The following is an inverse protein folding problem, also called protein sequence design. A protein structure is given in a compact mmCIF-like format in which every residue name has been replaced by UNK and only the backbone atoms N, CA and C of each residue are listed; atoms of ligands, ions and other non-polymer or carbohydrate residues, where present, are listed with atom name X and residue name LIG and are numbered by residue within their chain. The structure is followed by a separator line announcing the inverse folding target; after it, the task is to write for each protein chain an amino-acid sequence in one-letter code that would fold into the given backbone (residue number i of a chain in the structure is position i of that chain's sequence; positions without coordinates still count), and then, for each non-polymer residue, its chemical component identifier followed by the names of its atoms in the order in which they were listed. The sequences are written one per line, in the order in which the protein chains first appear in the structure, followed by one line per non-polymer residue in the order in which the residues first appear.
data_IF_676769320048
#
_entry.id   IF_676769320048
#
_cell.length_a   1.000
_cell.length_b   1.000
_cell.length_c   1.000
_cell.angle_alpha   90.00
_cell.angle_beta   90.00
_cell.angle_gamma   90.00
#
_symmetry.space_group_name_H-M   'P 1'
#
loop_
_entity.id
_entity.type
_entity.pdbx_description
1 polymer ?
#
# COMPACT_ATOMS: atom_id res chain seq x y z
N UNK A 1 -2.19 -17.76 -63.79
CA UNK A 1 -1.65 -16.40 -63.36
C UNK A 1 -0.73 -15.98 -62.74
N UNK A 2 0.44 -16.07 -62.82
CA UNK A 2 1.62 -16.25 -61.92
C UNK A 2 1.31 -14.95 -60.76
N UNK A 3 1.00 -15.13 -59.80
CA UNK A 3 0.77 -13.82 -58.56
C UNK A 3 2.66 -13.67 -58.66
N UNK A 4 2.28 -12.20 -58.64
CA UNK A 4 3.75 -11.33 -58.34
C UNK A 4 3.68 -11.05 -56.73
N UNK A 5 4.76 -11.95 -56.04
CA UNK A 5 5.01 -11.89 -54.46
C UNK A 5 5.53 -10.43 -53.90
N UNK A 6 4.76 -8.98 -53.43
CA UNK A 6 5.32 -7.96 -53.19
C UNK A 6 6.08 -8.34 -52.07
N UNK A 7 6.91 -7.89 -51.98
CA UNK A 7 8.04 -7.84 -51.09
C UNK A 7 7.88 -6.61 -50.61
N UNK A 8 7.75 -6.61 -49.05
CA UNK A 8 8.02 -5.30 -48.39
C UNK A 8 9.08 -4.54 -48.33
N UNK A 9 9.02 -3.55 -48.34
CA UNK A 9 10.31 -2.08 -48.07
C UNK A 9 11.59 -2.04 -47.13
N UNK A 10 12.52 -1.86 -47.09
CA UNK A 10 13.07 -1.64 -46.13
C UNK A 10 12.89 -0.60 -44.77
N UNK A 11 12.27 0.82 -45.94
CA UNK A 11 11.53 1.55 -45.52
C UNK A 11 10.14 1.66 -44.84
N UNK A 12 9.38 0.88 -45.76
CA UNK A 12 8.38 0.54 -44.84
C UNK A 12 8.51 -0.10 -43.74
N UNK A 13 9.08 -0.91 -42.98
CA UNK A 13 9.61 -1.32 -41.81
C UNK A 13 10.04 -0.38 -40.68
N UNK A 14 10.49 0.57 -41.37
CA UNK A 14 11.52 1.48 -40.58
C UNK A 14 10.53 2.83 -39.97
N UNK A 15 9.92 3.30 -40.94
CA UNK A 15 8.84 4.33 -40.43
C UNK A 15 7.75 3.54 -38.74
N UNK A 16 7.13 1.99 -39.15
CA UNK A 16 6.49 1.29 -38.58
C UNK A 16 7.29 1.19 -36.98
N UNK A 17 7.99 1.14 -37.38
CA UNK A 17 9.05 0.99 -35.45
C UNK A 17 9.17 1.85 -35.32
N UNK A 18 9.46 2.97 -35.90
CA UNK A 18 9.86 4.49 -35.54
C UNK A 18 8.35 4.82 -34.64
N UNK A 19 6.94 4.52 -35.39
CA UNK A 19 6.29 4.87 -34.93
C UNK A 19 5.61 4.18 -33.67
N UNK A 20 6.10 2.98 -33.79
CA UNK A 20 5.83 1.86 -32.14
C UNK A 20 6.27 2.66 -31.09
N UNK A 21 7.70 3.14 -31.61
CA UNK A 21 8.44 3.24 -30.50
C UNK A 21 8.22 4.89 -29.93
N UNK A 22 7.86 5.79 -30.80
CA UNK A 22 6.79 6.50 -30.13
C UNK A 22 5.71 6.96 -29.72
N UNK A 23 4.84 5.76 -29.73
CA UNK A 23 3.49 5.40 -28.99
C UNK A 23 3.86 4.66 -27.68
N UNK A 24 5.20 3.81 -27.92
CA UNK A 24 5.47 3.15 -26.15
C UNK A 24 5.77 4.37 -25.14
N UNK A 25 6.51 4.86 -25.81
CA UNK A 25 6.71 5.99 -24.81
C UNK A 25 6.11 6.74 -24.27
N UNK A 26 4.73 7.59 -24.56
CA UNK A 26 3.86 7.89 -23.64
C UNK A 26 2.77 7.00 -23.33
N UNK A 27 2.88 5.83 -23.26
CA UNK A 27 1.99 4.71 -22.97
C UNK A 27 2.82 4.21 -21.80
N UNK A 28 4.47 3.89 -21.74
CA UNK A 28 5.00 3.84 -20.45
C UNK A 28 4.99 4.92 -19.70
N UNK A 29 4.66 6.00 -20.13
CA UNK A 29 4.55 7.23 -18.69
C UNK A 29 3.35 6.72 -18.27
N UNK A 30 2.52 7.03 -19.24
CA UNK A 30 1.22 7.04 -18.20
C UNK A 30 0.88 5.44 -17.63
N UNK A 31 1.31 4.43 -18.02
CA UNK A 31 1.43 3.07 -16.71
C UNK A 31 2.21 3.48 -15.56
N UNK A 32 3.20 4.17 -15.91
CA UNK A 32 4.08 4.19 -14.54
C UNK A 32 2.99 4.78 -13.28
N UNK A 33 2.42 5.90 -13.74
CA UNK A 33 1.43 7.04 -12.76
C UNK A 33 0.52 5.95 -12.43
N UNK A 34 -0.21 4.87 -13.55
CA UNK A 34 -1.52 4.66 -13.10
C UNK A 34 -0.97 2.90 -12.30
N UNK A 35 0.27 2.67 -12.10
CA UNK A 35 0.70 1.59 -11.27
C UNK A 35 0.68 2.19 -9.80
N UNK A 36 1.51 3.36 -10.06
CA UNK A 36 1.71 4.25 -8.39
C UNK A 36 0.09 4.77 -7.89
N UNK A 37 -0.49 5.03 -8.71
CA UNK A 37 -1.75 5.55 -7.81
C UNK A 37 -2.57 3.75 -7.47
N UNK A 38 -2.33 2.59 -8.06
CA UNK A 38 -3.41 1.69 -8.07
C UNK A 38 -2.95 0.81 -6.55
N UNK A 39 -1.53 1.12 -6.52
CA UNK A 39 -0.57 0.75 -5.17
C UNK A 39 -1.23 1.89 -4.15
N UNK A 40 -1.44 3.30 -4.21
CA UNK A 40 -1.96 3.59 -3.31
C UNK A 40 -3.27 3.29 -2.78
N UNK A 41 -4.12 3.22 -3.72
CA UNK A 41 -5.96 2.63 -3.45
C UNK A 41 -5.34 1.23 -2.96
N UNK A 42 -4.57 0.25 -3.16
CA UNK A 42 -4.81 -1.01 -2.10
C UNK A 42 -3.97 -0.76 -0.93
N UNK A 43 -3.26 0.12 -0.50
CA UNK A 43 -2.74 0.45 0.86
C UNK A 43 -4.08 0.81 1.00
N UNK A 44 -4.82 1.98 1.30
CA UNK A 44 -5.83 2.84 1.60
C UNK A 44 -6.66 1.64 1.43
N UNK A 45 -7.16 0.47 0.70
CA UNK A 45 -8.05 -0.38 1.03
C UNK A 45 -7.91 -1.75 2.07
N UNK A 46 -6.60 -1.86 1.69
CA UNK A 46 -6.20 -2.91 3.16
C UNK A 46 -6.43 -2.11 4.36
N UNK A 47 -5.95 -0.79 4.72
CA UNK A 47 -5.76 -0.44 6.03
C UNK A 47 -7.45 -0.32 6.46
N UNK A 48 -8.21 0.25 5.54
CA UNK A 48 -9.78 -0.08 5.63
C UNK A 48 -10.24 -0.83 6.21
N UNK A 49 -9.83 -2.21 5.39
CA UNK A 49 -10.41 -3.61 5.94
C UNK A 49 -9.68 -3.75 7.38
N UNK A 50 -8.60 -3.26 7.58
CA UNK A 50 -7.89 -3.36 9.29
C UNK A 50 -8.98 -3.29 10.24
N UNK A 51 -9.93 -1.76 9.75
CA UNK A 51 -10.81 -1.42 10.96
C UNK A 51 -11.91 -2.91 11.02
N UNK A 52 -12.63 -3.15 10.27
CA UNK A 52 -13.67 -4.59 10.50
C UNK A 52 -12.79 -5.74 11.46
N UNK A 53 -11.68 -5.92 10.97
CA UNK A 53 -11.36 -6.80 11.74
C UNK A 53 -10.34 -6.27 13.02
N UNK A 54 -9.98 -5.69 13.69
CA UNK A 54 -9.94 -4.71 14.69
C UNK A 54 -10.90 -4.83 15.85
N UNK A 55 -12.10 -4.44 15.03
CA UNK A 55 -13.34 -4.24 15.68
C UNK A 55 -14.01 -6.16 16.04
N UNK A 56 -13.79 -6.81 15.49
CA UNK A 56 -14.04 -8.56 15.40
C UNK A 56 -12.84 -8.89 16.43
N UNK A 57 -11.47 -8.51 16.80
CA UNK A 57 -10.91 -8.24 17.55
C UNK A 57 -10.85 -8.04 18.99
N UNK A 58 -11.68 -6.74 19.03
CA UNK A 58 -12.11 -6.48 20.16
C UNK A 58 -12.74 -7.09 20.82
N UNK A 59 -13.79 -7.70 20.08
CA UNK A 59 -15.08 -8.68 21.13
C UNK A 59 -14.25 -9.81 21.19
N UNK A 60 -13.62 -10.63 20.60
CA UNK A 60 -12.76 -11.39 20.99
C UNK A 60 -11.73 -11.85 21.96
N UNK A 61 -11.17 -10.33 22.12
CA UNK A 61 -10.15 -10.10 23.50
C UNK A 61 -10.72 -9.02 24.27
N UNK A 62 -12.26 -9.90 25.10
CA UNK A 62 -12.49 -9.30 26.13
C UNK A 62 -12.40 -7.74 26.26
N UNK A 63 -13.30 -6.95 25.15
CA UNK A 63 -13.19 -5.43 25.01
C UNK A 63 -11.92 -5.15 24.79
N UNK A 64 -10.76 -5.45 24.57
CA UNK A 64 -9.71 -4.85 24.62
C UNK A 64 -8.57 -4.72 23.37
N UNK A 65 -8.12 -3.92 22.96
CA UNK A 65 -7.49 -3.68 21.23
C UNK A 65 -5.83 -4.00 21.67
N UNK A 66 -5.41 -4.83 22.90
CA UNK A 66 -4.14 -4.61 23.11
C UNK A 66 -3.87 -6.09 22.51
N UNK A 67 -2.86 -5.91 21.94
CA UNK A 67 -1.76 -6.96 21.00
C UNK A 67 -2.35 -7.28 19.17
N UNK A 68 -3.58 -6.26 19.16
CA UNK A 68 -4.12 -6.69 18.03
C UNK A 68 -3.29 -6.12 16.32
N UNK A 69 -2.34 -5.73 16.69
CA UNK A 69 -1.19 -5.66 15.39
C UNK A 69 -0.59 -6.78 15.47
N UNK A 70 -0.08 -7.50 16.52
CA UNK A 70 0.74 -8.69 16.01
C UNK A 70 -0.26 -10.07 16.69
N UNK A 71 -0.89 -10.47 17.33
CA UNK A 71 -1.94 -11.63 17.69
C UNK A 71 -2.60 -11.91 16.80
N UNK A 72 -2.81 -13.31 16.93
CA UNK A 72 -3.72 -13.81 16.26
C UNK A 72 -4.67 -14.50 18.01
N UNK A 73 -5.39 -14.15 18.34
CA UNK A 73 -6.88 -15.09 19.16
C UNK A 73 -7.58 -16.63 18.69
N UNK A 74 -6.97 -17.81 18.88
CA UNK A 74 -7.39 -18.24 18.58
C UNK A 74 -8.12 -18.23 17.12
N UNK A 75 -9.58 -18.36 16.73
CA UNK A 75 -10.23 -18.06 15.12
C UNK A 75 -10.08 -16.55 14.46
N UNK A 76 -9.70 -15.67 15.67
CA UNK A 76 -9.97 -14.22 15.26
C UNK A 76 -8.37 -13.63 14.99
N UNK A 77 -8.40 -13.02 13.26
CA UNK A 77 -6.82 -12.46 13.42
C UNK A 77 -7.04 -11.15 13.73
N UNK A 78 -5.48 -10.33 14.75
CA UNK A 78 -4.91 -9.51 14.91
C UNK A 78 -4.75 -8.21 12.85
N UNK A 79 -4.97 -7.38 13.07
CA UNK A 79 -4.55 -6.22 12.00
C UNK A 79 -3.69 -6.76 11.33
N UNK A 80 -2.24 -7.16 11.51
CA UNK A 80 -1.04 -7.31 11.39
C UNK A 80 -1.29 -7.74 9.71
N UNK A 81 -1.70 -9.12 9.26
CA UNK A 81 -1.97 -9.37 8.37
C UNK A 81 -2.44 -8.25 7.17
N UNK A 82 -3.83 -7.60 7.33
CA UNK A 82 -4.03 -6.18 6.54
C UNK A 82 -2.81 -5.27 6.48
N UNK A 83 -2.27 -5.21 7.78
CA UNK A 83 -1.73 -3.61 7.57
C UNK A 83 0.04 -3.97 6.87
N UNK A 84 -0.18 -5.48 6.75
CA UNK A 84 1.73 -6.18 6.27
C UNK A 84 0.75 -5.87 4.41
N UNK A 85 -0.22 -6.69 4.54
CA UNK A 85 -0.69 -6.61 2.43
C UNK A 85 -0.28 -4.82 2.33
N UNK A 86 -1.25 -4.00 2.87
CA UNK A 86 -1.00 -2.66 2.75
C UNK A 86 0.51 -2.23 2.46
N UNK A 87 1.89 -2.38 3.53
CA UNK A 87 3.12 -2.44 3.34
C UNK A 87 3.64 -3.48 1.82
N UNK A 88 2.77 -4.23 1.53
CA UNK A 88 3.64 -5.34 0.05
C UNK A 88 2.64 -4.30 -0.88
N UNK A 89 2.16 -3.26 -0.68
CA UNK A 89 1.45 -2.59 -1.79
C UNK A 89 2.15 -1.45 -2.41
N UNK A 90 2.97 -1.28 -1.51
CA UNK A 90 3.86 -0.25 -1.03
C UNK A 90 5.00 -0.53 -1.98
N UNK A 91 5.54 -1.38 -1.16
CA UNK A 91 7.06 -2.00 -1.70
C UNK A 91 7.24 -2.91 -2.92
N UNK A 92 6.36 -3.61 -3.09
CA UNK A 92 6.11 -4.89 -3.66
C UNK A 92 6.74 -6.26 -2.95
N UNK A 93 7.10 -5.72 -1.96
CA UNK A 93 8.28 -7.24 -1.10
C UNK A 93 7.06 -6.98 0.23
N UNK A 94 7.33 -8.07 1.07
CA UNK A 94 7.20 -8.40 2.42
C UNK A 94 7.63 -7.00 3.16
N UNK A 95 7.09 -6.38 4.03
CA UNK A 95 7.63 -5.37 5.19
C UNK A 95 7.62 -6.25 6.73
N UNK A 96 8.40 -5.82 7.74
CA UNK A 96 8.50 -6.08 9.18
C UNK A 96 7.15 -5.00 9.36
N UNK A 97 5.95 -5.20 10.21
CA UNK A 97 5.31 -4.32 10.70
C UNK A 97 6.18 -3.69 12.44
N UNK A 98 6.57 -2.36 12.14
CA UNK A 98 7.20 -1.49 13.24
C UNK A 98 5.88 -1.94 14.40
N UNK A 99 6.32 -2.08 15.37
CA UNK A 99 5.48 -2.20 16.88
C UNK A 99 5.55 -1.08 17.27
N UNK A 100 5.17 -0.80 19.09
CA UNK A 100 4.68 0.33 19.69
C UNK A 100 5.45 0.92 20.08
N UNK A 101 7.09 0.16 19.95
CA UNK A 101 8.35 1.25 20.50
C UNK A 101 8.74 1.76 18.95
N UNK A 102 8.54 1.69 18.14
CA UNK A 102 9.00 1.88 16.84
C UNK A 102 8.36 2.76 16.56
N UNK A 103 9.20 4.35 15.96
CA UNK A 103 8.50 5.53 15.70
C UNK A 103 8.47 5.36 13.91
N UNK A 104 7.05 5.63 13.63
CA UNK A 104 7.12 5.51 11.96
C UNK A 104 7.97 6.98 11.25
N UNK A 105 9.11 7.02 10.94
CA UNK A 105 9.54 7.73 10.02
C UNK A 105 9.49 6.84 8.77
N UNK A 106 8.84 7.96 7.53
CA UNK A 106 8.86 7.86 5.75
C UNK A 106 9.91 7.34 5.95
N UNK A 107 11.54 7.75 6.11
CA UNK A 107 12.49 7.71 5.54
C UNK A 107 13.41 5.76 5.97
N UNK A 108 12.81 5.80 7.13
CA UNK A 108 13.18 4.23 7.72
C UNK A 108 12.25 3.63 8.42
N UNK A 109 10.87 3.30 7.91
CA UNK A 109 9.82 2.81 8.11
C UNK A 109 8.92 2.74 7.17
N UNK A 110 8.15 1.23 6.46
CA UNK A 110 7.24 1.72 5.44
C UNK A 110 5.83 1.28 5.93
N UNK A 111 5.83 0.73 7.28
CA UNK A 111 4.60 0.30 8.00
C UNK A 111 5.03 0.88 9.93
N UNK A 112 3.72 1.25 10.59
CA UNK A 112 4.01 1.02 11.70
C UNK A 112 2.57 0.71 12.46
N UNK A 113 2.00 -0.05 13.38
CA UNK A 113 0.91 -0.63 13.98
C UNK A 113 1.56 -0.29 15.30
N UNK A 114 0.61 0.72 16.32
CA UNK A 114 0.05 1.14 17.79
C UNK A 114 -0.74 0.15 18.23
N UNK A 115 -0.74 -0.52 19.21
CA UNK A 115 -1.99 -0.74 20.36
C UNK A 115 -1.93 -0.63 21.57
N UNK A 116 -2.57 -0.53 22.46
CA UNK A 116 -3.26 -0.49 24.17
C UNK A 116 -4.96 -0.74 23.95
N UNK A 117 -4.81 -1.03 25.09
CA UNK A 117 -6.13 -1.77 25.73
C UNK A 117 -7.14 -1.32 25.18
N UNK A 118 -6.85 0.17 24.68
CA UNK A 118 -8.24 1.05 23.96
C UNK A 118 -8.40 1.64 23.24
N UNK A 119 -7.37 1.87 22.15
CA UNK A 119 -7.07 1.97 21.00
C UNK A 119 -5.92 1.24 20.17
N UNK A 120 -5.61 1.40 19.08
CA UNK A 120 -4.87 1.48 17.69
C UNK A 120 -4.88 1.97 16.83
N UNK A 121 -3.41 2.40 16.38
CA UNK A 121 -3.12 3.28 14.92
C UNK A 121 -2.45 2.27 13.69
N UNK A 122 -2.46 2.14 12.92
CA UNK A 122 -1.85 1.89 11.81
C UNK A 122 -1.45 2.79 10.67
N UNK A 123 -0.09 3.16 10.15
CA UNK A 123 0.56 3.93 9.68
C UNK A 123 1.01 2.83 7.98
N UNK A 124 0.86 3.11 6.82
CA UNK A 124 1.82 3.10 5.76
C UNK A 124 2.16 3.89 4.91
N UNK A 125 3.30 3.51 4.21
CA UNK A 125 3.54 4.71 3.47
C UNK A 125 3.25 4.64 1.97
N UNK A 126 2.75 5.95 1.51
CA UNK A 126 1.83 5.68 0.00
C UNK A 126 2.94 5.96 -0.88
N UNK A 127 2.96 5.85 -2.00
CA UNK A 127 3.96 5.85 -2.78
C UNK A 127 4.05 7.10 -3.77
N UNK A 128 2.98 7.90 -3.61
CA UNK A 128 2.62 9.42 -4.30
C UNK A 128 2.07 10.50 -3.13
N UNK A 129 2.42 11.23 -3.05
CA UNK A 129 3.67 12.11 -3.71
C UNK A 129 5.30 11.51 -2.57
N UNK A 130 6.44 12.02 -3.39
CA UNK A 130 7.47 11.57 -3.18
C UNK A 130 8.09 12.75 -2.00
N UNK A 131 7.24 13.05 -1.23
CA UNK A 131 7.84 14.44 -0.13
C UNK A 131 7.33 13.74 1.37
N UNK A 132 8.50 14.07 2.18
CA UNK A 132 8.26 13.34 3.17
C UNK A 132 7.68 12.96 4.55
N UNK A 133 5.92 13.33 4.43
CA UNK A 133 5.13 12.90 4.91
C UNK A 133 3.60 12.51 4.57
N UNK A 134 3.82 10.95 3.88
CA UNK A 134 2.60 10.59 3.43
C UNK A 134 2.77 9.18 3.57
N UNK A 135 2.13 9.00 4.82
CA UNK A 135 1.81 7.78 5.59
C UNK A 135 0.18 7.95 5.00
N UNK A 136 -0.08 7.00 4.85
CA UNK A 136 -1.63 6.64 4.99
C UNK A 136 -2.22 5.75 6.94
N UNK A 137 -2.92 6.78 7.46
CA UNK A 137 -2.93 6.42 8.63
C UNK A 137 -4.23 6.27 9.13
N UNK A 138 -4.20 4.82 9.81
CA UNK A 138 -6.14 4.54 10.20
C UNK A 138 -5.82 4.24 11.69
N UNK A 139 -6.92 4.59 12.71
CA UNK A 139 -7.09 4.46 14.15
C UNK A 139 -8.89 4.23 14.33
N UNK A 140 -8.35 3.51 14.99
CA UNK A 140 -9.71 3.00 16.04
C UNK A 140 -11.00 4.48 16.49
N UNK A 141 -10.52 5.26 16.24
CA UNK A 141 -11.58 6.30 16.25
C UNK A 141 -12.14 7.04 15.25
N UNK A 142 -12.40 6.10 13.63
CA UNK A 142 -12.30 6.35 12.46
C UNK A 142 -11.45 7.35 11.80
N UNK A 143 -10.38 7.81 12.05
CA UNK A 143 -9.42 8.63 11.20
C UNK A 143 -8.71 8.16 10.12
N UNK A 144 -9.03 8.28 8.93
CA UNK A 144 -8.58 7.65 7.90
C UNK A 144 -7.96 8.91 7.10
N UNK A 145 -6.69 8.94 7.25
CA UNK A 145 -5.71 10.02 6.44
C UNK A 145 -4.55 9.93 6.43
N UNK A 146 -3.72 11.59 5.60
CA UNK A 146 -2.43 11.20 5.46
C UNK A 146 -2.27 11.67 6.48
N UNK A 147 -0.63 11.11 6.55
CA UNK A 147 -0.16 11.59 8.07
C UNK A 147 1.08 11.13 7.87
N UNK A 148 2.00 12.40 8.45
CA UNK A 148 3.67 12.54 8.44
C UNK A 148 4.61 11.55 9.18
N UNK A 149 4.05 11.37 10.25
CA UNK A 149 4.33 10.17 11.09
C UNK A 149 3.56 9.51 12.07
N UNK A 150 3.78 8.33 12.77
CA UNK A 150 3.60 7.98 13.78
C UNK A 150 4.25 8.00 14.89
N UNK A 151 4.00 8.62 15.77
CA UNK A 151 5.09 8.10 17.22
C UNK A 151 4.66 7.04 17.49
N UNK A 152 5.84 6.56 18.49
CA UNK A 152 5.46 5.72 19.22
C UNK A 152 4.53 5.20 20.32
N UNK A 153 3.62 4.13 20.24
CA UNK A 153 2.47 4.06 21.26
C UNK A 153 1.37 5.03 21.03
N UNK A 154 1.69 5.89 19.94
CA UNK A 154 0.62 6.31 19.32
C UNK A 154 -0.84 5.43 18.97
N UNK A 155 -2.28 5.93 19.61
CA UNK A 155 -3.42 5.00 19.09
C UNK A 155 -4.21 6.07 18.55
N UNK A 156 -3.47 7.18 17.56
CA UNK A 156 -4.36 7.47 17.08
C UNK A 156 -3.42 8.26 15.94
N UNK A 157 -4.65 9.00 14.73
CA UNK A 157 -4.10 9.69 13.92
C UNK A 157 -3.79 11.07 13.87
#
# INVERSE_FOLDING_TARGET
MSQKNKGFTLIELLVVIAIIGILASVVLASLNTARTKGADAAVKANLSNARAQAELFYDANSNSYDTVCTTNLASVKGIGDSVLAAAKAHTGATASVGTDTTVFNYTSQIVACHDDATGWAAIVSLKNPATASNGFCVDSTGAAKEAAALDSGAVAC
#
